data_IF_765197386035
#
_entry.id   IF_765197386035
#
_cell.length_a   1.000
_cell.length_b   1.000
_cell.length_c   1.000
_cell.angle_alpha   90.00
_cell.angle_beta   90.00
_cell.angle_gamma   90.00
#
_symmetry.space_group_name_H-M   'P 1'
#
loop_
_entity.id
_entity.type
_entity.pdbx_description
1 polymer ?
#
# COMPACT_ATOMS: atom_id res chain seq x y z
N UNK A 1 -19.52 -9.14 33.94
CA UNK A 1 -19.08 -10.10 33.49
C UNK A 1 -18.91 -11.10 34.45
N UNK A 2 -18.30 -12.91 34.64
CA UNK A 2 -18.52 -13.45 35.32
C UNK A 2 -16.95 -13.63 36.27
N UNK A 3 -16.91 -13.98 37.33
CA UNK A 3 -15.86 -14.14 38.35
C UNK A 3 -14.58 -14.79 37.37
N UNK A 4 -14.74 -15.30 36.63
CA UNK A 4 -13.49 -16.00 35.87
C UNK A 4 -12.75 -15.02 35.07
N UNK A 5 -14.03 -13.68 34.43
CA UNK A 5 -13.70 -13.05 33.50
C UNK A 5 -12.67 -11.73 34.18
N UNK A 6 -13.14 -11.67 35.70
CA UNK A 6 -12.56 -10.32 36.38
C UNK A 6 -11.42 -11.24 36.59
N UNK A 7 -10.78 -12.42 37.01
CA UNK A 7 -9.52 -12.87 37.49
C UNK A 7 -8.76 -12.69 36.49
N UNK A 8 -9.15 -12.95 34.94
CA UNK A 8 -8.40 -13.35 34.10
C UNK A 8 -7.77 -11.84 33.55
N UNK A 9 -9.13 -10.56 33.61
CA UNK A 9 -8.84 -9.09 33.72
C UNK A 9 -7.66 -8.74 34.55
N UNK A 10 -7.69 -8.92 35.91
CA UNK A 10 -7.08 -8.87 36.82
C UNK A 10 -5.45 -9.22 36.86
N UNK A 11 -5.24 -10.54 36.25
CA UNK A 11 -4.26 -11.43 35.92
C UNK A 11 -3.36 -10.58 34.96
N UNK A 12 -4.16 -10.13 34.14
CA UNK A 12 -3.38 -9.79 32.88
C UNK A 12 -2.69 -8.19 33.20
N UNK A 13 -3.43 -7.75 33.96
CA UNK A 13 -3.29 -6.02 34.49
C UNK A 13 -1.99 -6.20 35.42
N UNK A 14 -1.92 -7.30 36.54
CA UNK A 14 -1.06 -7.26 37.65
C UNK A 14 0.20 -8.03 37.54
N UNK A 15 -0.37 -9.31 36.57
CA UNK A 15 1.06 -10.46 37.02
C UNK A 15 1.14 -11.18 35.77
N UNK A 16 0.89 -11.23 34.59
CA UNK A 16 0.73 -11.75 33.62
C UNK A 16 2.21 -11.47 32.91
N UNK A 17 3.18 -12.49 32.47
CA UNK A 17 4.48 -11.53 31.63
C UNK A 17 4.38 -10.36 30.95
N UNK A 18 5.48 -9.81 30.37
CA UNK A 18 5.19 -8.46 29.69
C UNK A 18 6.26 -8.84 28.19
N UNK A 19 6.34 -8.07 27.57
CA UNK A 19 7.21 -7.98 26.46
C UNK A 19 7.56 -9.09 25.44
N UNK A 20 7.07 -10.36 25.81
CA UNK A 20 7.36 -11.16 24.90
C UNK A 20 6.09 -12.29 24.52
N UNK A 21 5.38 -12.10 23.38
CA UNK A 21 4.31 -12.80 22.89
C UNK A 21 3.87 -14.19 23.43
N UNK A 22 5.05 -14.93 23.18
CA UNK A 22 4.91 -16.44 23.44
C UNK A 22 4.97 -16.90 24.71
N UNK A 23 5.83 -15.87 25.51
CA UNK A 23 5.89 -16.40 27.24
C UNK A 23 4.15 -15.90 27.96
N UNK A 24 3.90 -14.78 27.15
CA UNK A 24 2.47 -14.39 27.69
C UNK A 24 1.07 -15.06 27.19
N UNK A 25 1.57 -15.52 26.32
CA UNK A 25 0.18 -16.50 25.28
C UNK A 25 0.76 -18.17 26.36
N UNK A 26 1.59 -18.64 25.78
CA UNK A 26 1.92 -19.84 26.74
C UNK A 26 0.97 -19.89 28.58
N UNK A 27 1.32 -18.78 29.46
CA UNK A 27 1.56 -19.09 30.40
C UNK A 27 -0.05 -18.63 31.09
N UNK A 28 -1.03 -17.72 30.21
CA UNK A 28 -2.28 -17.30 30.27
C UNK A 28 -3.05 -18.64 29.60
N UNK A 29 -2.07 -19.18 28.91
CA UNK A 29 -3.43 -20.50 27.94
C UNK A 29 -3.25 -21.59 28.93
N UNK A 30 -2.56 -21.34 29.51
CA UNK A 30 -2.18 -22.41 31.13
C UNK A 30 -2.81 -22.53 31.64
N UNK A 31 -2.57 -20.97 32.73
CA UNK A 31 -3.70 -20.88 33.65
C UNK A 31 -4.98 -20.71 33.50
N UNK A 32 -5.64 -20.70 32.32
CA UNK A 32 -7.12 -20.64 32.62
C UNK A 32 -7.78 -21.53 31.58
N UNK A 33 -6.59 -22.69 31.08
CA UNK A 33 -7.18 -23.58 30.35
C UNK A 33 -7.90 -23.30 29.21
N UNK A 34 -7.08 -22.33 27.77
CA UNK A 34 -7.82 -22.03 27.25
C UNK A 34 -7.53 -22.81 26.33
N UNK A 35 -8.44 -22.93 25.11
CA UNK A 35 -8.26 -24.17 23.71
C UNK A 35 -7.99 -22.78 22.60
N UNK A 36 -7.30 -23.42 21.71
CA UNK A 36 -6.80 -22.48 20.73
C UNK A 36 -7.96 -22.77 19.12
N UNK A 37 -8.90 -22.02 19.02
CA UNK A 37 -9.01 -22.38 17.71
C UNK A 37 -8.44 -21.07 16.33
N UNK A 38 -7.66 -21.88 15.52
CA UNK A 38 -6.88 -21.20 14.95
C UNK A 38 -6.08 -19.70 15.58
N UNK A 39 -6.47 -18.68 15.41
CA UNK A 39 -5.61 -17.13 16.11
C UNK A 39 -6.44 -17.21 17.18
N UNK A 40 -7.72 -17.49 17.74
CA UNK A 40 -8.26 -17.20 19.07
C UNK A 40 -8.01 -18.28 20.00
N UNK A 41 -7.82 -17.79 21.16
CA UNK A 41 -8.05 -18.55 22.31
C UNK A 41 -9.38 -18.28 23.32
N UNK A 42 -9.62 -19.64 23.93
CA UNK A 42 -10.85 -19.33 24.66
C UNK A 42 -11.08 -20.52 25.36
N UNK A 43 -12.34 -20.25 26.30
CA UNK A 43 -12.76 -21.25 27.14
C UNK A 43 -14.25 -20.93 27.23
N UNK A 44 -15.28 -21.45 28.45
CA UNK A 44 -16.48 -21.66 28.37
C UNK A 44 -16.81 -19.97 29.11
N UNK A 45 -16.14 -19.21 29.29
CA UNK A 45 -15.81 -18.18 30.30
C UNK A 45 -15.93 -16.64 29.07
N UNK A 46 -14.90 -16.87 28.34
CA UNK A 46 -14.02 -15.53 27.53
C UNK A 46 -13.42 -16.08 26.59
N UNK A 47 -13.34 -15.36 25.26
CA UNK A 47 -12.21 -15.32 24.50
C UNK A 47 -11.63 -14.47 24.15
N UNK A 48 -10.06 -14.92 23.81
CA UNK A 48 -8.76 -13.81 23.76
C UNK A 48 -7.92 -13.82 22.39
N UNK A 49 -7.62 -12.58 22.27
CA UNK A 49 -6.71 -12.67 21.11
C UNK A 49 -5.41 -11.71 21.55
N UNK A 50 -4.21 -12.50 21.11
CA UNK A 50 -3.06 -12.07 21.33
C UNK A 50 -2.39 -11.04 19.97
N UNK A 51 -2.48 -9.89 20.30
CA UNK A 51 -1.50 -9.02 19.31
C UNK A 51 -0.29 -8.35 19.98
N UNK A 52 0.46 -8.33 18.68
CA UNK A 52 1.99 -8.21 19.60
C UNK A 52 2.26 -6.50 18.74
N UNK A 53 3.33 -5.45 19.53
CA UNK A 53 3.80 -4.60 18.75
C UNK A 53 5.00 -3.95 19.39
N UNK A 54 5.57 -3.24 18.61
CA UNK A 54 7.12 -3.35 19.04
C UNK A 54 7.34 -1.75 19.48
N UNK A 55 6.19 -1.18 19.38
CA UNK A 55 6.11 0.42 19.57
C UNK A 55 5.22 0.27 21.34
N UNK A 56 5.69 0.77 22.29
CA UNK A 56 4.87 1.46 23.36
C UNK A 56 3.49 2.15 22.96
N UNK A 57 3.09 2.52 22.22
CA UNK A 57 2.03 2.99 21.86
C UNK A 57 0.62 1.98 22.60
N UNK A 58 -0.20 2.86 23.16
CA UNK A 58 -1.71 1.75 22.85
C UNK A 58 -2.03 1.96 21.66
N UNK A 59 -2.15 2.53 20.98
CA UNK A 59 -2.16 2.36 18.93
C UNK A 59 -1.88 1.24 18.46
N UNK A 60 -2.21 0.65 18.42
CA UNK A 60 -1.91 -0.39 16.96
C UNK A 60 -2.66 -0.46 15.66
N UNK A 61 -2.14 -0.55 14.74
CA UNK A 61 -2.64 -0.95 13.40
C UNK A 61 -2.59 -2.37 13.04
N UNK A 62 -2.31 -3.45 13.46
CA UNK A 62 -2.21 -4.75 13.24
C UNK A 62 -3.73 -5.08 12.99
N UNK A 63 -4.12 -6.02 11.86
CA UNK A 63 -4.80 -6.97 11.74
C UNK A 63 -5.44 -7.93 13.03
N UNK A 64 -6.69 -7.96 13.56
CA UNK A 64 -6.65 -8.58 15.22
C UNK A 64 -7.25 -9.93 14.46
N UNK A 65 -8.79 -10.03 13.74
CA UNK A 65 -9.20 -10.87 13.58
C UNK A 65 -10.30 -10.61 12.84
N UNK A 66 -11.15 -11.57 11.92
CA UNK A 66 -11.90 -11.86 10.69
C UNK A 66 -13.48 -11.59 11.35
N UNK A 67 -14.38 -10.55 10.68
CA UNK A 67 -15.77 -10.10 11.58
C UNK A 67 -16.15 -11.45 11.64
N UNK A 68 -16.13 -12.47 10.62
CA UNK A 68 -16.90 -14.07 10.72
C UNK A 68 -16.42 -15.04 11.56
N UNK A 69 -14.90 -14.60 12.30
CA UNK A 69 -14.43 -15.43 13.27
C UNK A 69 -14.72 -14.81 14.56
N UNK A 70 -14.78 -13.48 14.60
CA UNK A 70 -15.26 -12.52 15.70
C UNK A 70 -16.76 -13.04 16.05
N UNK A 71 -17.59 -13.38 15.64
CA UNK A 71 -19.24 -13.79 15.44
C UNK A 71 -19.42 -15.11 16.60
N UNK A 72 -18.88 -15.93 15.98
CA UNK A 72 -18.46 -17.36 17.00
C UNK A 72 -17.99 -16.81 18.49
N UNK A 73 -18.04 -16.14 19.05
CA UNK A 73 -17.36 -15.44 20.27
C UNK A 73 -18.27 -14.08 20.36
N UNK A 74 -18.76 -13.37 19.73
CA UNK A 74 -19.39 -12.44 20.07
C UNK A 74 -20.25 -11.92 21.90
N UNK A 75 -20.62 -13.77 22.34
CA UNK A 75 -21.64 -13.63 23.29
C UNK A 75 -20.73 -13.99 24.56
N UNK A 76 -19.69 -13.78 24.44
CA UNK A 76 -18.66 -13.96 25.50
C UNK A 76 -18.00 -12.73 25.65
N UNK A 77 -17.24 -12.51 26.80
CA UNK A 77 -16.57 -11.37 26.54
C UNK A 77 -15.38 -11.23 25.64
N UNK A 78 -14.91 -10.63 24.77
CA UNK A 78 -13.90 -10.60 23.37
C UNK A 78 -12.68 -9.64 23.82
N UNK A 79 -12.03 -10.71 24.36
CA UNK A 79 -10.63 -9.51 25.08
C UNK A 79 -9.65 -9.48 23.26
N UNK A 80 -8.76 -8.39 23.40
CA UNK A 80 -7.52 -7.95 22.78
C UNK A 80 -6.73 -7.81 24.00
N UNK A 81 -5.55 -8.85 23.98
CA UNK A 81 -4.69 -8.56 24.77
C UNK A 81 -3.53 -8.06 23.68
N UNK A 82 -3.18 -6.77 23.68
CA UNK A 82 -1.77 -6.38 23.19
C UNK A 82 -0.13 -6.25 24.17
N UNK A 83 0.46 -7.33 23.59
CA UNK A 83 1.99 -7.37 24.50
C UNK A 83 2.46 -6.29 24.07
N UNK A 84 3.25 -5.57 24.08
CA UNK A 84 4.43 -4.00 24.15
C UNK A 84 5.34 -4.62 24.17
N UNK A 85 7.00 -4.56 23.52
CA UNK A 85 8.17 -4.79 23.45
C UNK A 85 8.52 -4.04 24.97
N UNK A 86 8.26 -2.36 24.74
CA UNK A 86 8.57 -1.57 25.97
C UNK A 86 7.79 -0.73 26.66
N UNK A 87 6.19 -2.01 27.17
CA UNK A 87 5.54 -1.33 27.85
C UNK A 87 4.47 -2.12 28.31
N UNK A 88 3.81 -2.34 29.73
CA UNK A 88 3.24 -3.10 30.10
C UNK A 88 1.95 -3.38 28.99
N UNK A 89 0.90 -4.92 28.77
CA UNK A 89 0.42 -5.12 28.16
C UNK A 89 -0.87 -4.41 28.36
N UNK A 90 -1.54 -4.32 26.97
CA UNK A 90 -2.63 -3.32 27.30
C UNK A 90 -3.61 -4.26 26.89
N UNK A 91 -5.15 -4.61 27.79
CA UNK A 91 -6.16 -5.38 27.36
C UNK A 91 -7.59 -4.17 27.15
N UNK A 92 -8.50 -4.36 26.07
CA UNK A 92 -9.67 -3.83 25.60
C UNK A 92 -10.70 -5.34 25.43
N UNK A 93 -11.59 -4.78 25.64
CA UNK A 93 -12.98 -5.21 25.07
C UNK A 93 -13.35 -5.43 24.02
N UNK A 94 -13.29 -6.03 22.68
CA UNK A 94 -13.46 -6.01 21.42
C UNK A 94 -14.54 -7.07 20.81
N UNK A 95 -15.92 -6.98 21.32
CA UNK A 95 -16.65 -7.44 21.12
C UNK A 95 -17.29 -6.75 19.94
N UNK A 96 -18.64 -6.93 19.10
CA UNK A 96 -19.01 -6.24 17.86
C UNK A 96 -19.01 -5.11 17.99
N UNK A 97 -19.83 -4.33 19.28
CA UNK A 97 -20.33 -3.56 20.12
C UNK A 97 -19.09 -2.33 19.99
N UNK A 98 -18.38 -2.77 20.50
CA UNK A 98 -16.74 -1.99 20.55
C UNK A 98 -16.28 -2.35 18.96
N UNK A 99 -16.56 -2.58 17.88
CA UNK A 99 -15.67 -2.50 16.71
C UNK A 99 -15.83 -1.05 15.83
N UNK A 100 -15.54 0.03 15.47
CA UNK A 100 -16.28 1.21 14.72
C UNK A 100 -16.43 0.95 13.55
N UNK A 101 -15.25 0.25 12.80
CA UNK A 101 -15.40 0.11 11.33
C UNK A 101 -14.80 -1.67 10.80
N UNK A 102 -15.42 -2.52 10.08
CA UNK A 102 -14.46 -3.63 9.50
C UNK A 102 -13.72 -2.66 8.27
N UNK A 103 -12.61 -3.44 7.58
CA UNK A 103 -11.47 -2.86 6.76
C UNK A 103 -12.25 -2.79 5.55
N UNK A 104 -11.72 -1.66 4.55
CA UNK A 104 -12.47 -1.55 3.68
C UNK A 104 -12.19 -2.50 2.38
N UNK A 105 -11.23 -3.18 2.89
CA UNK A 105 -10.73 -4.72 1.88
C UNK A 105 -12.43 -5.74 1.44
N UNK A 106 -13.12 -5.48 2.53
CA UNK A 106 -14.62 -5.98 2.66
C UNK A 106 -15.65 -6.07 1.33
N UNK A 107 -15.01 -5.79 0.20
CA UNK A 107 -16.21 -5.44 -0.64
C UNK A 107 -17.67 -6.23 -0.78
N UNK A 108 -17.48 -7.52 0.06
CA UNK A 108 -18.50 -8.20 0.39
C UNK A 108 -19.14 -7.88 1.73
N UNK A 109 -18.95 -7.38 2.44
CA UNK A 109 -19.43 -6.85 3.75
C UNK A 109 -21.15 -6.42 3.72
N UNK A 110 -22.47 -7.74 3.47
CA UNK A 110 -23.31 -7.26 3.38
C UNK A 110 -23.75 -7.97 5.13
N UNK A 111 -25.44 -7.99 4.86
CA UNK A 111 -26.08 -8.52 5.86
C UNK A 111 -26.15 -9.77 6.02
N UNK A 112 -26.03 -10.44 4.47
CA UNK A 112 -26.01 -11.75 4.20
C UNK A 112 -24.69 -12.63 3.54
N UNK A 113 -23.93 -11.52 4.07
CA UNK A 113 -22.10 -11.68 3.61
C UNK A 113 -20.97 -11.48 4.64
N UNK A 114 -20.66 -12.16 5.55
CA UNK A 114 -20.14 -11.81 6.70
C UNK A 114 -18.70 -12.04 6.33
N UNK A 115 -17.77 -10.73 5.72
CA UNK A 115 -16.78 -10.89 5.30
C UNK A 115 -15.60 -9.75 5.81
N UNK A 116 -14.45 -10.01 5.87
CA UNK A 116 -13.81 -8.67 6.28
C UNK A 116 -12.75 -8.78 7.88
N UNK A 117 -11.80 -7.83 7.97
CA UNK A 117 -11.22 -7.99 9.31
C UNK A 117 -11.28 -6.48 10.12
N UNK A 118 -10.96 -6.65 11.34
CA UNK A 118 -10.50 -5.88 11.82
C UNK A 118 -9.25 -5.23 12.72
N UNK A 119 -9.02 -3.49 12.65
CA UNK A 119 -7.68 -3.46 12.97
C UNK A 119 -7.48 -3.24 14.47
N UNK A 120 -6.26 -3.02 15.37
CA UNK A 120 -6.46 -2.22 16.38
C UNK A 120 -7.27 -1.34 16.55
N UNK A 121 -7.12 -0.26 15.32
CA UNK A 121 -7.16 1.29 15.48
C UNK A 121 -8.72 0.84 15.42
N UNK A 122 -9.53 -0.18 14.86
CA UNK A 122 -10.98 -0.29 14.70
C UNK A 122 -11.19 -0.39 16.10
N UNK A 123 -10.62 -0.96 16.96
CA UNK A 123 -11.87 -0.77 18.56
C UNK A 123 -12.15 0.28 19.07
N UNK A 124 -12.40 0.30 19.91
CA UNK A 124 -12.79 1.83 19.93
C UNK A 124 -12.35 2.29 21.95
N UNK A 125 -12.17 3.07 21.68
CA UNK A 125 -11.44 3.42 23.07
C UNK A 125 -12.03 4.15 23.97
N UNK A 126 -13.16 4.95 23.71
CA UNK A 126 -13.94 5.61 24.55
C UNK A 126 -15.29 5.41 24.26
N UNK A 127 -16.22 5.00 24.21
CA UNK A 127 -17.62 4.21 24.27
C UNK A 127 -18.80 5.25 25.33
N UNK A 128 -19.55 6.16 24.45
CA UNK A 128 -20.16 7.05 25.29
C UNK A 128 -19.59 7.77 26.42
N UNK A 129 -18.36 8.25 26.03
CA UNK A 129 -17.86 9.19 27.76
C UNK A 129 -17.35 7.76 28.46
N UNK A 130 -17.67 6.35 27.90
CA UNK A 130 -16.84 5.19 29.21
C UNK A 130 -15.68 4.81 28.49
N UNK A 131 -15.03 4.89 29.24
CA UNK A 131 -13.61 4.17 28.94
C UNK A 131 -13.18 2.80 28.33
N UNK A 132 -12.92 2.12 27.38
CA UNK A 132 -12.81 1.15 27.41
C UNK A 132 -11.57 0.69 28.24
N UNK A 133 -11.45 0.12 29.27
CA UNK A 133 -10.23 -0.39 30.49
C UNK A 133 -10.83 -1.29 31.14
N UNK A 134 -10.08 -1.44 31.85
CA UNK A 134 -10.33 -3.21 32.91
C UNK A 134 -11.37 -2.21 33.61
N UNK A 135 -11.45 -1.49 34.41
CA UNK A 135 -12.21 -0.94 35.40
C UNK A 135 -13.83 -0.85 34.92
N UNK A 136 -13.79 -0.57 33.67
CA UNK A 136 -15.07 -0.66 32.83
C UNK A 136 -15.59 -1.51 31.97
N UNK A 137 -15.03 -2.94 32.23
CA UNK A 137 -15.26 -3.69 31.61
C UNK A 137 -16.92 -4.52 31.80
N UNK A 138 -16.85 -4.45 33.09
CA UNK A 138 -18.34 -5.03 33.62
C UNK A 138 -19.66 -3.82 32.99
N UNK A 139 -19.52 -3.11 32.98
CA UNK A 139 -20.50 -2.20 32.58
C UNK A 139 -20.90 -2.41 31.33
N UNK A 140 -19.45 -2.20 30.27
CA UNK A 140 -19.16 -2.10 28.81
C UNK A 140 -19.66 -3.59 28.49
N UNK A 141 -19.50 -4.60 28.79
CA UNK A 141 -19.82 -6.18 28.53
C UNK A 141 -21.39 -6.30 28.84
N UNK A 142 -22.21 -5.43 30.24
CA UNK A 142 -23.10 -5.21 29.79
C UNK A 142 -24.17 -4.47 28.79
N UNK A 143 -23.80 -3.67 28.56
CA UNK A 143 -24.32 -2.86 27.55
C UNK A 143 -23.93 -3.78 25.99
N UNK A 144 -23.04 -4.30 25.89
CA UNK A 144 -23.21 -5.43 24.63
C UNK A 144 -24.01 -6.05 24.76
N UNK A 145 -23.95 -6.85 26.16
CA UNK A 145 -25.18 -8.24 26.23
C UNK A 145 -26.79 -7.44 25.96
N UNK A 146 -26.81 -6.14 25.73
CA UNK A 146 -28.44 -5.52 25.54
C UNK A 146 -28.34 -5.53 24.29
N UNK A 147 -27.35 -5.92 23.04
CA UNK A 147 -27.40 -5.87 22.12
C UNK A 147 -27.22 -6.84 20.88
N UNK A 148 -27.87 -6.79 19.71
CA UNK A 148 -28.03 -8.81 19.10
C UNK A 148 -26.59 -8.46 18.26
N UNK A 149 -26.44 -9.39 17.72
CA UNK A 149 -25.25 -9.58 16.75
C UNK A 149 -25.75 -9.08 15.49
N UNK A 150 -26.94 -8.78 14.93
CA UNK A 150 -27.52 -8.30 13.95
C UNK A 150 -27.71 -6.63 13.90
N UNK A 151 -28.07 -6.13 14.75
CA UNK A 151 -27.82 -4.78 15.17
C UNK A 151 -26.37 -4.13 15.36
N UNK A 152 -25.61 -5.29 15.78
CA UNK A 152 -24.06 -4.76 15.66
C UNK A 152 -23.66 -5.13 13.83
N UNK A 153 -23.71 -5.68 13.32
CA UNK A 153 -23.41 -6.49 12.14
C UNK A 153 -24.57 -5.05 11.21
N UNK A 154 -25.34 -4.70 11.45
CA UNK A 154 -25.97 -3.36 10.36
C UNK A 154 -25.13 -2.46 10.31
N UNK A 155 -25.14 -1.98 11.72
CA UNK A 155 -24.24 -0.74 12.20
C UNK A 155 -23.22 -0.96 11.90
N UNK A 156 -22.18 -1.89 11.94
CA UNK A 156 -20.86 -2.12 11.10
C UNK A 156 -21.07 -2.01 9.84
N UNK A 157 -21.83 -2.61 8.78
CA UNK A 157 -22.42 -2.56 7.17
C UNK A 157 -22.03 -1.23 6.59
N UNK A 158 -23.32 -0.15 7.77
CA UNK A 158 -23.66 0.82 7.40
C UNK A 158 -22.61 1.62 7.45
N UNK A 159 -21.48 2.07 8.81
CA UNK A 159 -20.43 2.83 8.94
C UNK A 159 -19.28 2.31 7.71
N UNK A 160 -19.16 0.73 7.42
CA UNK A 160 -18.22 0.35 6.64
C UNK A 160 -18.82 0.86 5.42
N UNK A 161 -19.64 0.92 4.52
CA UNK A 161 -20.37 1.25 3.17
C UNK A 161 -20.05 3.18 3.64
N UNK A 162 -20.53 3.64 4.39
CA UNK A 162 -20.20 5.27 4.45
C UNK A 162 -19.40 5.59 5.06
N UNK A 163 -17.72 4.77 4.51
CA UNK A 163 -16.43 5.38 4.74
C UNK A 163 -16.34 6.50 3.26
N UNK A 164 -16.33 7.61 3.59
CA UNK A 164 -15.66 8.27 2.28
C UNK A 164 -14.04 7.86 1.59
N UNK A 165 -13.70 8.11 0.56
CA UNK A 165 -12.72 7.54 0.21
C UNK A 165 -11.71 8.74 0.74
N UNK A 166 -10.52 8.72 0.91
CA UNK A 166 -9.66 9.95 0.92
C UNK A 166 -9.24 10.81 -0.04
N UNK A 167 -8.84 9.83 -1.04
CA UNK A 167 -8.58 10.50 -2.72
C UNK A 167 -10.30 9.85 -3.39
N UNK A 168 -10.47 11.21 -3.93
CA UNK A 168 -11.45 11.04 -4.87
C UNK A 168 -11.44 10.45 -6.19
N UNK A 169 -11.99 10.04 -7.24
CA UNK A 169 -12.03 10.18 -8.63
C UNK A 169 -11.51 11.47 -9.25
N UNK A 170 -10.61 11.57 -9.87
CA UNK A 170 -10.46 12.49 -10.68
C UNK A 170 -11.61 12.47 -11.84
N UNK A 171 -12.02 13.28 -12.11
CA UNK A 171 -13.14 13.78 -12.91
C UNK A 171 -12.45 15.24 -13.62
N UNK A 172 -12.41 14.77 -14.81
CA UNK A 172 -11.79 15.82 -15.72
C UNK A 172 -13.26 16.77 -16.35
N UNK A 173 -12.98 18.05 -16.39
CA UNK A 173 -13.55 18.58 -17.31
C UNK A 173 -13.66 18.50 -19.12
N UNK A 174 -14.23 19.57 -19.22
CA UNK A 174 -13.90 19.48 -20.81
C UNK A 174 -12.52 20.22 -21.78
N UNK A 175 -11.88 21.08 -21.13
CA UNK A 175 -10.48 21.60 -21.11
C UNK A 175 -9.73 20.48 -20.53
N UNK A 176 -9.66 19.44 -19.46
CA UNK A 176 -9.15 18.83 -19.14
C UNK A 176 -9.02 17.34 -19.93
N UNK A 177 -10.26 17.11 -20.87
CA UNK A 177 -10.55 16.04 -21.29
C UNK A 177 -9.87 16.42 -22.36
N UNK A 178 -10.06 17.53 -23.21
CA UNK A 178 -9.57 17.87 -24.27
C UNK A 178 -7.71 17.50 -24.30
N UNK A 179 -7.43 18.34 -23.02
CA UNK A 179 -5.60 18.06 -22.93
C UNK A 179 -5.48 16.58 -22.72
N UNK A 180 -6.32 15.76 -21.91
CA UNK A 180 -5.68 14.42 -21.97
C UNK A 180 -5.74 13.63 -23.22
N UNK A 181 -6.43 14.22 -23.79
CA UNK A 181 -6.42 13.51 -25.31
C UNK A 181 -5.18 14.15 -26.14
N UNK A 182 -5.35 15.36 -26.45
CA UNK A 182 -3.90 16.09 -27.02
C UNK A 182 -2.69 15.47 -26.17
N UNK A 183 -3.25 15.02 -24.90
CA UNK A 183 -1.21 15.05 -24.91
C UNK A 183 -1.03 13.20 -25.68
N UNK A 184 -1.80 12.39 -26.06
CA UNK A 184 -1.14 11.87 -27.52
C UNK A 184 -0.22 12.27 -28.39
N UNK A 185 -0.40 13.54 -29.03
CA UNK A 185 -0.13 13.94 -30.47
C UNK A 185 1.37 14.94 -29.42
N UNK A 186 1.57 15.94 -28.35
CA UNK A 186 2.52 16.19 -27.57
C UNK A 186 3.29 15.41 -27.09
N UNK A 187 3.21 13.84 -27.13
CA UNK A 187 4.11 12.63 -26.63
C UNK A 187 4.74 12.19 -28.22
N UNK A 188 4.09 12.40 -29.41
CA UNK A 188 4.42 12.09 -30.19
C UNK A 188 5.23 12.92 -31.06
N UNK A 189 5.44 14.24 -30.77
CA UNK A 189 5.81 15.36 -30.97
C UNK A 189 7.28 15.78 -30.57
N UNK A 190 6.87 15.41 -29.16
CA UNK A 190 8.19 15.13 -27.91
C UNK A 190 9.22 14.18 -28.47
N UNK A 191 8.90 12.82 -28.61
CA UNK A 191 9.44 11.76 -29.12
C UNK A 191 10.43 11.96 -30.49
N UNK A 192 10.08 12.40 -31.24
CA UNK A 192 10.17 13.11 -32.29
C UNK A 192 11.28 14.54 -32.66
N UNK A 193 11.54 14.90 -31.36
CA UNK A 193 12.51 16.62 -30.76
C UNK A 193 13.65 15.93 -30.42
N UNK A 194 14.38 17.06 -30.90
CA UNK A 194 15.76 17.27 -30.24
C UNK A 194 15.79 17.50 -28.57
N UNK A 195 14.86 17.59 -27.68
CA UNK A 195 14.65 17.02 -26.35
C UNK A 195 14.46 15.77 -25.74
N UNK A 196 13.62 14.99 -26.82
CA UNK A 196 13.79 13.56 -26.35
C UNK A 196 15.15 13.00 -26.50
N UNK A 197 16.38 13.44 -27.29
CA UNK A 197 17.74 12.82 -27.41
C UNK A 197 18.66 13.47 -26.16
N UNK A 198 18.16 14.63 -25.88
CA UNK A 198 18.97 15.69 -24.70
C UNK A 198 18.33 14.73 -23.39
N UNK A 199 16.77 14.78 -23.19
CA UNK A 199 16.36 13.85 -21.89
C UNK A 199 17.13 12.23 -21.66
N UNK A 200 17.46 11.29 -23.24
CA UNK A 200 17.72 10.28 -22.99
C UNK A 200 19.12 10.60 -22.80
N UNK A 201 20.20 11.45 -23.38
CA UNK A 201 21.38 11.55 -22.97
C UNK A 201 22.13 11.73 -21.78
N UNK A 202 21.00 12.27 -21.39
CA UNK A 202 21.23 12.51 -19.33
C UNK A 202 20.64 11.68 -18.87
N UNK A 203 19.56 10.70 -19.16
CA UNK A 203 19.30 9.93 -18.10
C UNK A 203 20.48 8.36 -18.07
N UNK A 204 20.81 8.79 -19.29
CA UNK A 204 21.67 7.79 -19.75
C UNK A 204 23.38 7.85 -18.85
N UNK A 205 23.36 9.09 -19.02
CA UNK A 205 24.91 9.84 -18.42
C UNK A 205 24.31 9.62 -17.16
N UNK A 206 23.35 9.61 -16.06
CA UNK A 206 23.19 9.80 -14.67
C UNK A 206 23.19 8.02 -14.58
N UNK A 207 22.49 6.85 -15.32
CA UNK A 207 22.80 5.85 -15.05
C UNK A 207 24.33 5.28 -15.34
N UNK A 208 25.25 5.77 -16.12
CA UNK A 208 26.31 5.66 -16.24
C UNK A 208 27.21 5.66 -15.17
N UNK A 209 27.10 6.84 -15.06
CA UNK A 209 28.21 7.60 -13.77
C UNK A 209 27.95 6.63 -12.28
N UNK A 210 26.21 6.18 -12.19
CA UNK A 210 26.02 4.90 -10.77
C UNK A 210 26.21 3.11 -11.19
N UNK A 211 26.62 3.34 -12.43
CA UNK A 211 26.30 1.52 -13.30
C UNK A 211 27.25 0.48 -11.71
N UNK A 212 28.06 0.78 -10.94
CA UNK A 212 28.30 0.10 -9.90
C UNK A 212 27.40 -0.08 -8.98
N UNK A 213 27.42 0.84 -8.47
CA UNK A 213 26.06 1.20 -7.14
C UNK A 213 24.76 0.47 -7.59
N UNK A 214 24.77 0.68 -8.90
CA UNK A 214 23.08 0.27 -9.20
C UNK A 214 23.29 -1.37 -9.54
N UNK A 215 24.14 -1.57 -10.12
CA UNK A 215 25.06 -3.09 -9.80
C UNK A 215 24.25 -3.90 -8.49
N UNK A 216 25.19 -3.39 -7.15
CA UNK A 216 25.15 -3.28 -6.27
C UNK A 216 23.40 -3.59 -5.37
N UNK A 217 23.20 -2.35 -5.75
CA UNK A 217 21.47 -2.31 -5.46
C UNK A 217 20.66 -3.56 -6.15
N UNK A 218 20.73 -4.09 -6.73
CA UNK A 218 19.93 -5.03 -7.70
C UNK A 218 19.83 -6.30 -7.40
N UNK A 219 20.95 -6.87 -6.23
CA UNK A 219 21.36 -8.04 -5.54
C UNK A 219 20.30 -7.57 -4.31
N UNK A 220 19.68 -6.24 -3.93
CA UNK A 220 19.10 -6.40 -2.93
C UNK A 220 17.44 -7.15 -3.20
N UNK A 221 17.24 -8.27 -2.42
CA UNK A 221 15.53 -8.85 -2.14
C UNK A 221 14.61 -8.35 -2.28
N UNK A 222 14.85 -7.20 -1.09
CA UNK A 222 13.41 -6.33 -1.16
C UNK A 222 13.15 -5.36 -2.31
N UNK A 223 12.24 -5.92 -3.06
CA UNK A 223 12.10 -4.95 -4.70
C UNK A 223 11.76 -3.54 -4.73
N UNK A 224 10.84 -3.24 -3.36
CA UNK A 224 10.63 -2.08 -2.99
C UNK A 224 12.47 -0.93 -2.54
N UNK A 225 12.72 -1.41 -1.86
CA UNK A 225 14.01 -1.16 -1.65
C UNK A 225 15.17 -0.65 -2.35
N UNK A 226 15.12 -1.89 -3.37
CA UNK A 226 16.19 -1.89 -4.41
C UNK A 226 15.74 -0.69 -5.48
N UNK A 227 14.34 -0.52 -6.02
CA UNK A 227 13.25 0.58 -6.90
C UNK A 227 13.77 1.80 -6.32
N UNK A 228 13.90 2.01 -5.21
CA UNK A 228 13.93 3.98 -4.52
C UNK A 228 15.24 3.75 -4.38
N UNK A 229 16.00 2.88 -3.78
CA UNK A 229 17.48 3.27 -4.08
C UNK A 229 17.94 3.57 -5.76
N UNK A 230 17.62 2.47 -6.47
CA UNK A 230 18.06 2.74 -7.74
C UNK A 230 17.58 4.47 -8.15
N UNK A 231 15.90 4.45 -8.05
CA UNK A 231 15.91 5.70 -8.47
C UNK A 231 16.56 6.83 -7.95
N UNK A 232 16.66 6.78 -6.28
CA UNK A 232 17.66 7.99 -5.88
C UNK A 232 18.61 7.81 -6.41
N UNK A 233 19.71 6.97 -6.47
CA UNK A 233 21.27 7.17 -7.35
C UNK A 233 21.09 7.62 -8.66
N UNK A 234 20.42 7.71 -9.78
CA UNK A 234 20.17 7.79 -10.73
C UNK A 234 19.41 9.76 -10.87
N UNK A 235 18.49 9.99 -9.79
CA UNK A 235 17.90 11.57 -9.63
C UNK A 235 19.10 12.55 -8.94
N UNK A 236 19.52 11.70 -8.07
CA UNK A 236 19.82 12.55 -7.02
C UNK A 236 21.32 13.39 -7.72
N UNK A 237 21.70 15.02 -7.60
CA UNK A 237 23.14 15.26 -7.68
C UNK A 237 24.31 14.79 -6.89
N UNK A 238 25.76 15.03 -7.51
CA UNK A 238 26.22 14.00 -7.14
C UNK A 238 27.51 13.79 -5.92
N UNK A 239 26.91 14.88 -5.00
CA UNK A 239 26.81 15.00 -3.73
C UNK A 239 25.85 14.43 -2.76
N UNK A 240 25.29 14.08 -3.08
CA UNK A 240 23.72 13.54 -2.73
C UNK A 240 24.51 12.15 -2.85
N UNK A 241 24.77 11.90 -4.32
CA UNK A 241 24.70 10.03 -4.71
C UNK A 241 25.92 9.68 -3.46
N UNK A 242 26.97 10.57 -3.12
CA UNK A 242 27.89 10.34 -2.49
C UNK A 242 27.73 9.80 -1.67
N UNK A 243 26.81 10.72 -0.73
CA UNK A 243 26.29 10.33 0.54
C UNK A 243 25.70 9.36 0.48
N UNK A 244 24.53 8.92 -0.32
CA UNK A 244 23.86 7.34 -0.43
C UNK A 244 25.01 6.28 -1.03
N UNK A 245 25.61 6.54 -1.17
CA UNK A 245 26.68 5.42 -1.53
C UNK A 245 27.64 4.88 0.43
N UNK A 246 28.21 6.24 0.58
CA UNK A 246 28.92 6.01 1.86
C UNK A 246 28.00 5.64 2.84
N UNK A 247 26.38 5.38 2.59
CA UNK A 247 25.82 4.94 3.59
C UNK A 247 25.03 3.65 3.31
N UNK A 248 25.38 2.88 2.28
CA UNK A 248 24.94 1.44 1.79
C UNK A 248 25.09 0.44 2.67
N UNK A 249 26.01 0.56 3.44
CA UNK A 249 25.62 -0.26 4.27
C UNK A 249 24.79 -0.43 5.54
N UNK A 250 24.19 0.77 6.03
CA UNK A 250 23.24 1.02 6.55
C UNK A 250 21.55 1.48 5.53
N UNK A 251 21.21 0.28 4.67
CA UNK A 251 20.20 0.94 3.66
C UNK A 251 19.31 0.99 4.03
N UNK A 252 18.47 0.93 5.03
CA UNK A 252 17.03 1.03 5.84
C UNK A 252 17.24 2.51 6.40
N UNK A 253 18.02 3.13 6.80
CA UNK A 253 18.17 4.57 7.15
C UNK A 253 18.69 5.33 6.74
N UNK A 254 19.48 5.10 5.40
CA UNK A 254 19.91 6.16 4.69
C UNK A 254 18.79 6.96 3.31
N UNK A 255 18.48 5.87 3.10
CA UNK A 255 16.90 6.08 1.89
C UNK A 255 16.63 7.22 2.27
N UNK A 256 16.81 8.50 1.38
CA UNK A 256 16.11 9.60 1.75
C UNK A 256 14.64 9.72 1.88
N UNK A 257 14.00 9.94 3.03
CA UNK A 257 12.27 10.37 3.01
C UNK A 257 12.32 11.71 1.11
N UNK A 258 12.31 10.78 0.54
CA UNK A 258 12.19 11.87 -0.44
C UNK A 258 10.40 11.81 -0.19
N UNK A 259 9.85 13.09 -0.12
CA UNK A 259 8.25 13.30 -0.02
C UNK A 259 8.72 13.54 -1.53
N UNK A 260 8.42 12.60 -2.46
CA UNK A 260 7.70 12.77 -3.51
C UNK A 260 6.66 13.36 -3.79
N UNK A 261 6.80 14.97 -3.59
CA UNK A 261 5.58 16.39 -4.29
C UNK A 261 4.81 15.92 -5.01
N UNK A 262 3.70 14.41 -4.50
CA UNK A 262 2.70 14.41 -5.35
C UNK A 262 2.81 13.92 -7.05
N UNK A 263 3.93 13.57 -7.47
CA UNK A 263 4.26 13.39 -8.68
C UNK A 263 4.08 12.28 -9.46
N UNK A 264 3.46 12.39 -10.84
CA UNK A 264 3.69 10.75 -11.36
C UNK A 264 4.52 10.39 -11.91
N UNK A 265 6.45 11.01 -11.80
CA UNK A 265 6.96 10.24 -12.42
C UNK A 265 8.65 11.02 -11.22
N UNK A 266 9.41 10.11 -11.58
CA UNK A 266 10.53 10.01 -10.25
C UNK A 266 11.32 11.45 -10.79
N UNK A 267 11.75 11.67 -12.25
CA UNK A 267 12.87 12.67 -12.61
C UNK A 267 11.83 13.82 -13.64
N UNK A 268 11.92 14.80 -13.30
CA UNK A 268 10.63 16.04 -14.02
C UNK A 268 12.27 16.69 -14.43
N UNK A 269 11.72 17.27 -15.83
CA UNK A 269 11.94 18.04 -16.48
C UNK A 269 11.44 19.00 -17.75
N UNK A 270 11.87 20.65 -17.10
CA UNK A 270 11.23 21.59 -18.26
C UNK A 270 11.52 21.58 -19.74
N UNK A 271 10.77 21.45 -20.81
CA UNK A 271 11.41 21.40 -22.25
C UNK A 271 10.32 22.78 -22.92
N UNK A 272 10.81 23.88 -23.83
CA UNK A 272 9.81 24.51 -24.61
C UNK A 272 8.72 24.06 -25.30
N UNK A 273 9.01 22.56 -25.64
CA UNK A 273 7.99 22.08 -26.71
C UNK A 273 7.22 20.87 -25.25
N UNK A 274 7.90 20.84 -24.28
CA UNK A 274 6.88 20.05 -23.05
C UNK A 274 7.36 19.52 -21.72
N UNK A 275 6.78 19.77 -20.88
CA UNK A 275 7.31 18.99 -19.42
C UNK A 275 7.25 17.97 -19.03
N UNK A 276 8.29 17.09 -18.87
CA UNK A 276 8.77 15.54 -18.98
C UNK A 276 8.66 15.20 -17.41
N UNK A 277 7.78 14.21 -17.36
CA UNK A 277 7.45 13.39 -16.25
C UNK A 277 8.11 11.86 -16.50
N UNK A 278 9.30 11.48 -15.83
CA UNK A 278 9.85 9.99 -16.33
C UNK A 278 10.01 9.29 -14.89
N UNK A 279 8.99 8.40 -15.09
CA UNK A 279 9.33 7.13 -14.53
C UNK A 279 10.35 6.23 -14.71
N UNK A 280 11.11 6.00 -13.61
CA UNK A 280 12.65 4.97 -13.64
C UNK A 280 11.84 3.56 -13.16
N UNK A 281 12.28 2.42 -14.11
CA UNK A 281 11.97 1.02 -13.54
C UNK A 281 13.36 0.36 -14.10
N UNK A 282 13.47 -0.52 -12.99
CA UNK A 282 14.50 -1.45 -13.22
C UNK A 282 13.85 -2.83 -13.74
N UNK A 283 14.39 -3.31 -14.26
CA UNK A 283 14.33 -4.74 -14.73
C UNK A 283 15.01 -6.14 -14.61
N UNK A 284 15.09 -6.66 -14.02
CA UNK A 284 16.10 -7.61 -14.30
C UNK A 284 16.01 -8.59 -14.42
N UNK A 285 16.37 -9.03 -15.82
CA UNK A 285 15.90 -10.60 -16.45
C UNK A 285 15.53 -11.35 -16.02
N UNK A 286 16.59 -11.96 -14.93
CA UNK A 286 16.44 -13.81 -14.41
C UNK A 286 15.16 -13.38 -13.60
N UNK A 287 14.75 -12.18 -12.88
CA UNK A 287 13.58 -12.16 -11.93
C UNK A 287 11.96 -11.74 -13.25
N UNK A 288 11.27 -12.69 -13.26
CA UNK A 288 10.11 -12.81 -13.52
C UNK A 288 8.85 -11.85 -12.60
N UNK A 289 9.09 -10.53 -12.80
CA UNK A 289 8.29 -9.48 -12.50
C UNK A 289 7.84 -8.43 -13.21
N UNK A 290 6.77 -8.41 -13.30
CA UNK A 290 5.66 -7.03 -13.76
C UNK A 290 5.71 -5.91 -12.72
N UNK A 291 6.46 -4.89 -13.62
CA UNK A 291 6.66 -3.66 -12.57
C UNK A 291 5.37 -3.14 -12.60
N UNK A 292 4.99 -2.01 -11.92
CA UNK A 292 3.87 -1.43 -11.30
C UNK A 292 4.45 -0.23 -12.67
N UNK A 293 3.33 0.32 -13.02
CA UNK A 293 3.64 1.68 -13.57
C UNK A 293 2.71 2.94 -13.11
N UNK A 294 1.45 3.16 -13.10
CA UNK A 294 0.84 4.26 -12.37
C UNK A 294 -0.36 3.99 -11.87
N UNK A 295 -0.67 4.93 -10.37
CA UNK A 295 -2.11 5.62 -10.36
C UNK A 295 -2.83 5.92 -11.55
N UNK A 296 -4.07 5.28 -11.42
CA UNK A 296 -4.43 5.98 -12.99
C UNK A 296 -5.02 7.20 -13.09
N UNK A 297 -5.41 7.79 -12.00
CA UNK A 297 -6.22 9.25 -11.50
C UNK A 297 -4.83 9.84 -11.42
N UNK A 298 -3.84 9.73 -10.94
CA UNK A 298 -2.67 10.76 -10.70
C UNK A 298 -2.13 10.94 -12.61
N UNK A 299 -2.52 9.77 -12.74
CA UNK A 299 -1.86 9.96 -14.64
C UNK A 299 -2.63 10.62 -15.55
N UNK A 300 -4.06 10.43 -15.34
CA UNK A 300 -5.13 11.35 -15.92
C UNK A 300 -4.58 12.86 -15.16
N UNK A 301 -4.51 13.46 -14.40
CA UNK A 301 -4.53 14.51 -13.53
C UNK A 301 -3.17 14.75 -14.08
N UNK A 302 -2.14 14.60 -14.44
CA UNK A 302 -1.29 14.83 -15.13
C UNK A 302 -1.21 15.22 -16.58
N UNK A 303 -1.56 14.28 -17.39
CA UNK A 303 -1.87 14.21 -18.63
C UNK A 303 -3.44 15.34 -18.86
N UNK A 304 -4.14 15.99 -18.17
CA UNK A 304 -5.05 17.24 -17.99
C UNK A 304 -4.10 18.49 -18.20
N UNK A 305 -2.91 18.64 -18.20
CA UNK A 305 -1.84 20.10 -17.83
C UNK A 305 -1.68 19.98 -19.44
N UNK A 306 -1.76 21.21 -19.65
CA UNK A 306 -1.39 21.50 -21.45
C UNK A 306 -0.03 20.96 -21.66
N UNK A 307 0.97 21.00 -21.25
CA UNK A 307 2.61 20.72 -21.26
C UNK A 307 3.10 19.44 -21.23
N UNK A 308 2.35 18.42 -20.34
CA UNK A 308 2.65 17.40 -19.55
C UNK A 308 3.30 16.29 -20.55
N UNK A 309 3.97 15.61 -20.54
CA UNK A 309 4.61 14.57 -21.75
C UNK A 309 5.41 13.52 -20.29
N UNK A 310 4.73 12.09 -20.34
CA UNK A 310 4.86 11.29 -19.78
C UNK A 310 5.80 10.08 -20.12
N UNK A 311 7.02 9.77 -19.48
CA UNK A 311 7.81 8.53 -20.67
C UNK A 311 8.09 7.48 -19.01
N UNK A 312 8.56 6.32 -19.58
CA UNK A 312 9.52 5.77 -18.35
C UNK A 312 10.75 5.29 -19.18
N UNK A 313 11.73 5.61 -18.12
CA UNK A 313 13.37 4.57 -18.25
C UNK A 313 13.70 3.73 -17.59
N UNK A 314 13.38 2.73 -18.37
CA UNK A 314 13.42 1.41 -18.21
C UNK A 314 14.94 0.96 -18.00
N UNK A 315 15.42 0.14 -17.21
CA UNK A 315 16.87 -0.57 -17.12
C UNK A 315 17.08 -1.50 -17.21
N UNK A 316 17.65 -2.04 -17.87
CA UNK A 316 18.36 -3.54 -18.41
C UNK A 316 19.37 -4.12 -17.32
N UNK A 317 18.94 -4.76 -16.43
CA UNK A 317 20.31 -5.50 -15.60
C UNK A 317 20.16 -6.90 -15.65
N UNK A 318 21.53 -7.50 -16.37
CA UNK A 318 21.88 -8.61 -16.19
C UNK A 318 22.66 -9.10 -15.40
N UNK A 319 23.47 -10.58 -14.71
CA UNK A 319 24.20 -10.73 -13.24
C UNK A 319 25.44 -9.80 -13.32
N UNK A 320 25.88 -9.26 -14.50
CA UNK A 320 27.35 -8.61 -14.47
C UNK A 320 27.32 -7.12 -14.53
N UNK A 321 25.83 -6.36 -15.23
CA UNK A 321 25.56 -5.67 -15.75
C UNK A 321 24.37 -5.00 -16.33
N UNK A 322 24.67 -3.50 -16.32
CA UNK A 322 23.38 -2.73 -17.02
C UNK A 322 23.94 -2.92 -18.22
N UNK A 323 23.02 -4.13 -19.35
CA UNK A 323 22.81 -4.32 -20.46
C UNK A 323 21.98 -3.55 -21.36
N UNK A 324 20.82 -2.66 -21.02
CA UNK A 324 20.39 -1.69 -21.96
C UNK A 324 20.14 -0.68 -21.50
N UNK A 325 19.42 0.75 -21.29
CA UNK A 325 18.43 1.79 -21.19
C UNK A 325 17.62 1.50 -22.43
N UNK A 326 16.52 2.50 -21.85
CA UNK A 326 15.45 2.71 -22.72
C UNK A 326 14.33 3.76 -22.43
N UNK A 327 14.72 4.85 -22.95
CA UNK A 327 13.36 5.96 -22.56
C UNK A 327 12.01 5.72 -23.52
N UNK A 328 10.87 5.45 -23.26
CA UNK A 328 9.99 5.05 -24.04
C UNK A 328 8.58 6.18 -23.71
N UNK A 329 7.66 6.37 -24.14
CA UNK A 329 6.52 7.14 -24.18
C UNK A 329 5.31 5.67 -23.57
N UNK A 330 4.65 6.44 -22.72
CA UNK A 330 3.96 5.52 -22.00
C UNK A 330 2.45 5.38 -22.85
N UNK A 331 2.83 6.27 -24.35
CA UNK A 331 1.94 5.40 -25.27
C UNK A 331 2.00 4.81 -26.01
N UNK A 332 3.99 4.31 -26.24
CA UNK A 332 3.96 3.53 -27.13
C UNK A 332 3.38 1.53 -26.99
N UNK A 333 2.67 1.58 -28.35
CA UNK A 333 1.90 0.40 -28.85
C UNK A 333 2.18 -0.83 -28.00
N UNK A 334 3.23 -1.19 -27.60
CA UNK A 334 3.47 -2.40 -27.03
C UNK A 334 2.99 -2.27 -25.56
N UNK A 335 3.27 -1.11 -24.69
CA UNK A 335 3.03 -0.42 -23.64
C UNK A 335 1.46 -0.59 -23.46
N UNK A 336 0.42 -0.38 -24.04
CA UNK A 336 -0.84 -0.07 -24.18
C UNK A 336 -1.23 -1.09 -24.74
N UNK A 337 -0.71 -2.47 -25.14
CA UNK A 337 -1.18 -3.76 -25.05
C UNK A 337 -0.85 -4.70 -24.27
N UNK A 338 0.12 -4.65 -23.27
CA UNK A 338 0.56 -5.20 -22.20
C UNK A 338 0.56 -4.36 -20.80
N UNK A 339 -0.59 -3.13 -21.17
CA UNK A 339 -1.26 -2.93 -19.39
C UNK A 339 -2.42 -3.22 -18.90
N UNK A 340 -2.15 -3.89 -17.66
CA UNK A 340 -3.25 -4.60 -16.79
C UNK A 340 -3.62 -3.60 -15.77
N UNK A 341 -4.53 -3.44 -15.97
CA UNK A 341 -5.23 -2.49 -14.95
C UNK A 341 -5.64 -3.53 -13.90
N UNK A 342 -5.41 -2.85 -12.76
CA UNK A 342 -5.44 -3.47 -11.32
C UNK A 342 -6.32 -2.23 -10.37
N UNK A 343 -7.83 -2.72 -10.80
CA UNK A 343 -8.97 -1.91 -9.97
C UNK A 343 -8.82 -1.65 -8.42
N UNK A 344 -8.68 -0.34 -8.09
CA UNK A 344 -8.89 -0.28 -6.32
C UNK A 344 -10.26 -0.92 -6.04
N UNK A 345 -10.30 -1.40 -4.63
CA UNK A 345 -11.43 -2.09 -4.12
C UNK A 345 -12.45 -1.30 -3.74
N UNK A 346 -13.51 -1.57 -3.94
CA UNK A 346 -14.81 -0.59 -3.93
C UNK A 346 -14.73 0.48 -2.48
N UNK A 347 -14.89 1.51 -2.39
CA UNK A 347 -14.34 2.49 -0.94
C UNK A 347 -13.33 3.08 -0.98
N UNK A 348 -12.80 3.12 -2.43
CA UNK A 348 -11.54 4.47 -3.12
C UNK A 348 -12.34 4.40 -4.22
N UNK A 349 -12.20 5.85 -4.10
CA UNK A 349 -13.33 6.26 -5.48
C UNK A 349 -11.98 6.67 -6.31
N UNK A 350 -11.06 5.93 -6.13
CA UNK A 350 -9.83 5.88 -7.39
C UNK A 350 -10.28 4.81 -8.59
N UNK A 351 -9.67 5.13 -10.08
CA UNK A 351 -9.60 3.67 -11.20
C UNK A 351 -8.66 2.79 -10.65
N UNK A 352 -7.94 2.91 -9.93
CA UNK A 352 -6.63 1.90 -9.40
C UNK A 352 -5.06 2.11 -9.86
N UNK A 353 -4.69 0.78 -10.15
CA UNK A 353 -3.42 1.28 -10.62
C UNK A 353 -3.37 0.67 -11.74
N UNK A 354 -2.00 0.66 -12.85
CA UNK A 354 -1.63 0.01 -13.91
C UNK A 354 -0.73 -0.78 -13.75
N UNK A 355 -0.37 -1.76 -14.35
CA UNK A 355 0.66 -2.71 -14.36
C UNK A 355 1.23 -3.18 -15.73
N UNK A 356 2.18 -3.18 -15.94
CA UNK A 356 3.23 -3.59 -16.82
C UNK A 356 3.18 -5.22 -17.06
N UNK A 357 2.59 -6.26 -17.66
CA UNK A 357 3.46 -7.25 -18.85
C UNK A 357 5.03 -7.22 -18.25
N UNK A 358 5.51 -8.15 -17.24
CA UNK A 358 7.20 -7.61 -17.70
C UNK A 358 7.39 -8.42 -19.12
N UNK A 359 7.24 -9.58 -19.63
CA UNK A 359 7.86 -10.22 -20.38
C UNK A 359 7.77 -9.00 -21.83
N UNK A 360 6.77 -8.25 -21.81
CA UNK A 360 6.57 -7.60 -23.31
C UNK A 360 8.06 -6.04 -23.09
N UNK A 361 8.09 -5.73 -21.18
CA UNK A 361 9.18 -5.16 -21.33
C UNK A 361 10.59 -5.33 -21.62
N UNK A 362 10.54 -6.92 -21.20
CA UNK A 362 12.02 -7.98 -21.74
C UNK A 362 12.32 -7.92 -23.21
N UNK A 363 10.89 -7.86 -23.88
CA UNK A 363 10.98 -7.95 -25.71
C UNK A 363 11.52 -6.63 -25.83
N UNK A 364 11.19 -5.35 -25.50
CA UNK A 364 11.66 -3.84 -25.70
C UNK A 364 13.24 -3.65 -25.40
N UNK A 365 13.28 -3.98 -24.08
CA UNK A 365 14.73 -4.36 -23.57
C UNK A 365 15.72 -4.91 -24.73
N UNK A 366 15.00 -6.44 -24.92
CA UNK A 366 16.02 -6.93 -26.04
C UNK A 366 16.12 -6.52 -28.01
N UNK A 367 15.36 -5.43 -27.80
CA UNK A 367 15.24 -4.88 -29.50
C UNK A 367 17.04 -4.42 -29.75
N UNK A 368 17.05 -4.74 -30.85
CA UNK A 368 18.59 -4.34 -31.22
C UNK A 368 17.81 -2.65 -31.65
N UNK A 369 17.16 -2.35 -32.11
CA UNK A 369 16.99 -0.66 -32.66
C UNK A 369 15.48 -0.08 -32.22
N UNK A 370 15.63 -0.09 -30.92
CA UNK A 370 14.10 0.22 -30.38
C UNK A 370 13.63 1.47 -31.14
N UNK A 371 12.71 2.10 -31.43
CA UNK A 371 11.54 3.65 -31.65
C UNK A 371 10.45 3.59 -30.96
N UNK A 372 10.05 4.72 -30.72
CA UNK A 372 9.44 4.59 -29.94
C UNK A 372 7.83 5.27 -31.04
N UNK A 373 6.79 3.78 -30.79
CA UNK A 373 5.93 3.86 -31.78
C UNK A 373 4.63 3.98 -31.14
N UNK A 374 4.16 5.38 -31.64
CA UNK A 374 3.26 5.95 -30.74
C UNK A 374 1.95 6.03 -32.14
N UNK A 375 0.76 4.96 -31.95
CA UNK A 375 0.00 4.34 -32.95
C UNK A 375 -1.36 5.82 -32.48
N UNK A 376 -1.50 6.87 -33.19
CA UNK A 376 -2.36 8.12 -32.57
C UNK A 376 -3.86 7.25 -32.14
N UNK A 377 -4.73 6.81 -33.07
CA UNK A 377 -5.91 5.99 -32.96
C UNK A 377 -6.21 5.29 -31.42
N UNK A 378 -4.74 4.33 -31.50
CA UNK A 378 -5.21 3.14 -30.35
C UNK A 378 -4.76 3.95 -29.04
N UNK A 379 -3.60 5.19 -28.94
CA UNK A 379 -3.61 5.56 -27.74
C UNK A 379 -4.73 6.20 -26.94
N UNK A 380 -5.48 7.14 -28.11
CA UNK A 380 -6.68 7.79 -28.21
C UNK A 380 -7.68 6.95 -27.08
N UNK A 381 -7.93 5.87 -28.06
CA UNK A 381 -8.81 4.69 -27.62
C UNK A 381 -8.86 4.44 -26.41
N UNK A 382 -7.53 3.89 -25.97
CA UNK A 382 -6.43 3.48 -24.88
C UNK A 382 -6.96 4.75 -23.49
N UNK A 383 -6.85 5.72 -23.92
CA UNK A 383 -7.48 7.08 -23.04
C UNK A 383 -8.82 6.84 -22.93
N UNK A 384 -9.47 7.00 -23.70
CA UNK A 384 -11.09 7.12 -23.75
C UNK A 384 -11.64 5.53 -22.82
N UNK A 385 -10.77 4.80 -23.12
CA UNK A 385 -11.06 3.56 -22.30
C UNK A 385 -11.53 4.03 -20.85
N UNK A 386 -9.78 4.35 -20.63
CA UNK A 386 -9.08 4.70 -18.84
C UNK A 386 -9.76 5.89 -18.35
N UNK A 387 -10.70 6.76 -19.14
CA UNK A 387 -11.30 7.71 -18.72
C UNK A 387 -12.58 6.94 -18.14
N UNK A 388 -13.24 6.01 -19.23
CA UNK A 388 -14.59 5.86 -18.42
C UNK A 388 -14.72 4.51 -17.58
N UNK A 389 -13.14 3.61 -17.16
CA UNK A 389 -13.47 3.34 -15.79
C UNK A 389 -13.32 4.27 -14.78
#
# INVERSE_FOLDING_TARGET
MNSKCNEFVEYVVSSAPQHNKQVVEDDICKRFQLIKDRKVYHNEYFAVRFSYSKSSSEYFNNTVLSLSALEKYDKLPFFVVLIRQNAENLILLSNSTFIKKISHSSKELSMTNIKGSFNGSDIIRNYNGTQNAPENFNYLFAVHQGLDWEDNLSRLVEISSNIKPVHQKFCPNTEENANIISSVERAKNFVKSKNYLVLEEDLNNRCKKSSKEILIASHIENTNIRGRLIESLIISDDAVRQQIIDNLCNLEQALPSYNTQNGLGDYYRKFDNGDTYTDIKTKVIYLNSNPKAYNVDKFLRQMADTKSVFMFFFIGIDKNSIFKTLLCSVYHEKLIDNTIFQYHWAGRSTRGAAQFNGSAIDEMLNEKSFKNNIVVDKAVSFLKNVLSM
#
